data_IF_781709729423
#
_entry.id   IF_781709729423
#
_cell.length_a   1.000
_cell.length_b   1.000
_cell.length_c   1.000
_cell.angle_alpha   90.00
_cell.angle_beta   90.00
_cell.angle_gamma   90.00
#
_symmetry.space_group_name_H-M   'P 1'
#
loop_
_entity.id
_entity.type
_entity.pdbx_description
1 polymer ?
#
# COMPACT_ATOMS: atom_id res chain seq x y z
N UNK A 1 11.29 -3.96 22.75
CA UNK A 1 10.38 -3.31 22.42
C UNK A 1 9.95 -3.05 21.21
N UNK A 2 9.27 -2.23 20.38
CA UNK A 2 9.27 -1.65 19.17
C UNK A 2 9.60 -0.46 19.15
N UNK A 3 10.50 -0.01 18.55
CA UNK A 3 11.38 1.17 18.18
C UNK A 3 10.83 1.90 16.98
N UNK A 4 10.00 3.52 16.74
CA UNK A 4 10.11 4.03 15.20
C UNK A 4 8.95 3.05 14.47
N UNK A 5 7.61 2.68 15.29
CA UNK A 5 6.77 2.47 14.48
C UNK A 5 6.14 3.82 13.38
N UNK A 6 6.28 3.24 12.12
CA UNK A 6 5.31 3.98 11.12
C UNK A 6 3.74 4.13 10.68
N UNK A 7 3.73 2.93 10.71
CA UNK A 7 2.68 2.58 10.36
C UNK A 7 1.81 1.01 10.86
N UNK A 8 0.73 0.93 11.12
CA UNK A 8 0.34 -0.45 11.67
C UNK A 8 -1.40 -0.74 10.95
N UNK A 9 -1.36 -1.94 10.70
CA UNK A 9 -3.30 -2.83 10.16
C UNK A 9 -3.04 -3.83 11.25
N UNK A 10 -4.02 -4.40 11.57
CA UNK A 10 -5.07 -5.35 11.87
C UNK A 10 -5.53 -6.17 10.66
N UNK A 11 -5.02 -7.48 10.49
CA UNK A 11 -5.28 -8.66 9.74
C UNK A 11 -5.52 -9.41 10.28
N UNK A 12 -6.70 -10.20 10.59
CA UNK A 12 -7.39 -10.94 11.17
C UNK A 12 -7.66 -10.94 12.45
N UNK A 13 -6.55 -12.06 12.85
CA UNK A 13 -6.02 -12.62 14.44
C UNK A 13 -4.75 -12.18 15.02
N UNK A 14 -3.46 -11.02 13.86
CA UNK A 14 -2.97 -10.72 13.78
C UNK A 14 -2.88 -9.16 13.42
N UNK A 15 -1.52 -8.27 14.27
CA UNK A 15 -1.76 -6.67 13.72
C UNK A 15 -0.02 -6.71 13.43
N UNK A 16 0.16 -5.67 12.37
CA UNK A 16 1.81 -5.95 11.77
C UNK A 16 2.15 -4.12 11.64
N UNK A 17 3.42 -4.33 12.11
CA UNK A 17 3.44 -3.23 12.38
C UNK A 17 4.96 -3.07 11.31
N UNK A 18 4.96 -1.51 10.66
CA UNK A 18 5.97 -1.37 9.98
C UNK A 18 6.53 0.14 10.72
N UNK A 19 8.18 -0.29 10.46
CA UNK A 19 9.09 1.29 11.41
C UNK A 19 10.56 1.21 10.73
N UNK A 20 10.45 2.37 11.16
CA UNK A 20 11.90 3.08 10.55
C UNK A 20 12.99 2.16 11.10
N UNK A 21 14.20 1.83 10.40
CA UNK A 21 15.57 1.72 10.83
C UNK A 21 15.93 0.38 11.19
N UNK A 22 14.51 -0.37 11.02
CA UNK A 22 15.07 -2.28 11.50
C UNK A 22 15.68 -3.09 9.84
N UNK A 23 16.20 -3.81 10.02
CA UNK A 23 16.42 -5.16 9.53
C UNK A 23 15.00 -5.27 8.64
N UNK A 24 14.39 -5.90 9.63
CA UNK A 24 13.19 -6.16 9.16
C UNK A 24 12.51 -5.40 9.69
N UNK A 25 11.60 -5.08 8.20
CA UNK A 25 10.55 -3.69 7.92
C UNK A 25 9.15 -4.26 8.52
N UNK A 26 8.71 -5.20 8.74
CA UNK A 26 7.27 -5.48 9.00
C UNK A 26 7.37 -6.48 10.37
N UNK A 27 6.77 -6.10 11.29
CA UNK A 27 6.65 -7.18 12.81
C UNK A 27 5.32 -7.26 12.80
N UNK A 28 5.01 -8.85 13.16
CA UNK A 28 4.02 -9.70 13.20
C UNK A 28 3.77 -9.77 14.50
N UNK A 29 2.54 -9.85 15.39
CA UNK A 29 1.91 -10.11 16.77
C UNK A 29 0.40 -10.63 16.49
N UNK A 30 0.86 -11.48 17.50
CA UNK A 30 -1.14 -12.41 17.53
C UNK A 30 -1.61 -11.07 18.18
N UNK A 31 -3.23 -11.39 18.37
CA UNK A 31 -4.56 -10.68 19.28
C UNK A 31 -5.13 -11.82 19.65
N UNK A 32 -5.66 -11.75 20.84
CA UNK A 32 -5.13 -10.46 21.21
C UNK A 32 -4.01 -9.81 22.70
N UNK A 33 -3.09 -11.21 22.58
CA UNK A 33 -2.00 -11.73 23.46
C UNK A 33 -1.08 -10.90 23.01
N UNK A 34 -0.71 -10.40 21.80
CA UNK A 34 0.21 -10.04 21.63
C UNK A 34 1.62 -10.42 21.64
N UNK A 35 1.76 -11.70 21.06
CA UNK A 35 2.54 -12.70 21.49
C UNK A 35 3.65 -12.09 20.17
N UNK A 36 4.50 -12.32 19.82
CA UNK A 36 5.63 -12.12 19.12
C UNK A 36 6.06 -13.42 17.69
N UNK A 37 5.04 -13.36 16.49
CA UNK A 37 5.53 -14.52 15.43
C UNK A 37 6.33 -14.17 14.73
N UNK A 38 6.94 -13.17 14.20
CA UNK A 38 7.87 -13.28 13.88
C UNK A 38 7.87 -11.72 12.83
N UNK A 39 8.85 -11.52 11.99
CA UNK A 39 9.42 -10.47 11.10
C UNK A 39 8.83 -11.00 9.59
N UNK A 40 8.48 -10.01 8.77
CA UNK A 40 8.64 -10.09 7.26
C UNK A 40 9.34 -9.13 6.77
N UNK A 41 9.54 -9.05 5.24
CA UNK A 41 10.70 -8.22 4.78
C UNK A 41 11.88 -7.61 5.40
N UNK A 42 12.66 -7.77 4.24
CA UNK A 42 14.34 -7.21 4.84
C UNK A 42 14.40 -5.68 3.88
N UNK A 43 15.31 -5.14 4.64
CA UNK A 43 15.89 -4.24 4.20
C UNK A 43 17.06 -4.35 3.41
N UNK A 44 16.91 -3.60 1.93
CA UNK A 44 18.59 -3.51 1.34
C UNK A 44 17.71 -3.04 0.09
N UNK A 45 18.99 -3.72 -1.04
CA UNK A 45 19.21 -3.58 -2.87
C UNK A 45 19.09 -4.87 -2.81
N UNK A 46 18.88 -6.17 -2.57
CA UNK A 46 18.53 -7.18 -3.46
C UNK A 46 17.44 -7.29 -3.98
N UNK A 47 16.96 -8.36 -4.94
CA UNK A 47 16.00 -8.64 -5.59
C UNK A 47 14.53 -8.00 -4.62
N UNK A 48 14.78 -8.89 -3.40
CA UNK A 48 13.54 -8.98 -2.60
C UNK A 48 13.73 -8.49 -1.55
N UNK A 49 14.52 -7.26 -1.52
CA UNK A 49 14.38 -6.67 -0.44
C UNK A 49 13.96 -4.93 -0.60
N UNK A 50 13.75 -4.21 0.54
CA UNK A 50 13.13 -3.26 -0.09
C UNK A 50 14.20 -2.22 0.98
N UNK A 51 14.23 -1.08 -0.26
CA UNK A 51 15.04 0.36 0.58
C UNK A 51 14.46 1.08 1.56
N UNK A 52 13.37 1.09 1.60
CA UNK A 52 12.45 1.49 2.33
C UNK A 52 10.99 0.52 3.31
N UNK A 53 10.62 0.77 4.05
CA UNK A 53 9.76 -0.15 4.27
C UNK A 53 8.11 0.31 3.74
N UNK A 54 7.71 -0.60 3.13
CA UNK A 54 6.14 -0.37 2.55
C UNK A 54 5.22 0.02 3.49
N UNK A 55 4.77 1.11 3.67
CA UNK A 55 3.25 1.18 4.25
C UNK A 55 2.37 0.23 4.15
N UNK A 56 2.11 -0.94 5.78
CA UNK A 56 1.54 -1.47 5.72
C UNK A 56 -0.24 -1.23 5.40
N UNK A 57 -0.20 -0.25 5.73
CA UNK A 57 -1.90 0.37 5.80
C UNK A 57 -2.14 0.61 4.28
N UNK A 58 -0.92 0.51 3.20
CA UNK A 58 -1.28 0.44 1.96
C UNK A 58 -0.96 -1.22 1.12
N UNK A 59 -0.68 -1.80 1.90
CA UNK A 59 -0.69 -3.42 1.21
C UNK A 59 -2.18 -3.56 1.29
N UNK A 60 -2.30 -4.16 0.16
CA UNK A 60 -3.58 -5.31 0.06
C UNK A 60 -3.45 -6.74 0.56
N UNK A 61 -4.22 -6.79 1.63
CA UNK A 61 -4.56 -7.93 2.23
C UNK A 61 -5.31 -8.84 2.22
N UNK A 62 -4.94 -10.37 1.01
CA UNK A 62 -6.32 -11.23 0.95
C UNK A 62 -5.83 -12.14 1.70
N UNK A 63 -6.86 -13.48 1.43
CA UNK A 63 -6.59 -14.90 1.74
C UNK A 63 -6.84 -15.92 0.18
N UNK A 64 -6.40 -16.30 0.29
CA UNK A 64 -5.85 -17.72 -0.98
C UNK A 64 -5.29 -18.74 -0.07
N UNK A 65 -6.30 -19.81 -0.51
CA UNK A 65 -6.44 -21.11 0.27
C UNK A 65 -5.98 -21.27 1.85
N UNK A 66 -6.73 -20.49 2.30
CA UNK A 66 -6.56 -20.53 4.08
C UNK A 66 -5.40 -19.75 4.34
N UNK A 67 -4.84 -18.61 3.73
CA UNK A 67 -3.01 -18.63 4.13
C UNK A 67 -3.68 -17.14 3.85
N UNK A 68 -3.37 -16.24 4.83
CA UNK A 68 -3.09 -14.74 4.36
C UNK A 68 -1.91 -14.24 3.56
N UNK A 69 -1.99 -13.28 2.46
CA UNK A 69 -1.47 -12.72 1.69
C UNK A 69 -1.34 -11.35 1.77
N UNK A 70 -0.07 -11.24 1.58
CA UNK A 70 0.20 -9.45 1.26
C UNK A 70 0.26 -8.99 0.08
N UNK A 71 -0.38 -7.62 -0.89
CA UNK A 71 -0.22 -7.36 -1.94
C UNK A 71 0.82 -6.23 -1.74
N UNK A 72 1.91 -6.43 -2.26
CA UNK A 72 2.82 -5.20 -1.65
C UNK A 72 3.14 -4.39 -2.46
N UNK A 73 3.43 -2.87 -2.99
CA UNK A 73 3.93 -2.29 -4.16
C UNK A 73 5.47 -1.45 -3.28
N UNK A 74 6.23 -1.89 -4.08
CA UNK A 74 7.50 -1.21 -3.90
C UNK A 74 7.75 0.72 -4.32
N UNK A 75 7.17 1.28 -3.16
CA UNK A 75 7.51 2.61 -3.74
C UNK A 75 8.32 3.20 -4.86
N UNK A 76 9.67 2.99 -4.34
CA UNK A 76 10.70 3.37 -4.74
C UNK A 76 11.03 2.54 -6.23
N UNK A 77 11.03 1.27 -6.24
CA UNK A 77 10.99 0.44 -7.85
C UNK A 77 10.17 0.32 -8.65
N UNK A 78 8.75 0.70 -8.19
CA UNK A 78 7.83 0.27 -9.81
C UNK A 78 7.26 -1.31 -9.18
N UNK A 79 7.78 -1.66 -8.25
CA UNK A 79 7.41 -3.68 -8.16
C UNK A 79 6.28 -3.83 -7.50
N UNK A 80 5.29 -4.72 -8.11
CA UNK A 80 4.26 -5.35 -7.15
C UNK A 80 4.73 -6.70 -6.28
N UNK A 81 4.26 -7.00 -5.63
CA UNK A 81 4.91 -8.33 -5.16
C UNK A 81 3.76 -9.19 -4.38
N UNK A 82 3.43 -10.53 -3.96
CA UNK A 82 2.59 -11.18 -3.31
C UNK A 82 3.54 -12.06 -2.52
N UNK A 83 3.10 -11.64 -1.05
CA UNK A 83 4.30 -12.20 0.08
C UNK A 83 2.89 -12.82 0.59
N UNK A 84 3.05 -14.35 0.79
CA UNK A 84 2.59 -15.07 1.83
C UNK A 84 3.11 -14.99 3.26
N UNK A 85 2.66 -14.11 4.08
CA UNK A 85 2.50 -14.02 5.19
C UNK A 85 2.39 -15.36 6.05
N UNK A 86 1.36 -16.20 6.25
CA UNK A 86 1.01 -17.26 6.74
C UNK A 86 2.23 -18.25 6.75
N UNK A 87 2.70 -18.68 5.51
CA UNK A 87 4.20 -19.35 5.09
C UNK A 87 5.28 -18.65 5.81
N UNK A 88 5.54 -17.68 5.48
CA UNK A 88 6.68 -17.10 5.74
C UNK A 88 6.72 -16.90 7.38
N UNK A 89 5.80 -16.95 8.03
CA UNK A 89 5.63 -17.29 9.74
C UNK A 89 5.82 -19.01 10.23
N UNK A 90 5.06 -19.21 9.39
CA UNK A 90 5.39 -20.98 9.73
C UNK A 90 6.99 -21.14 9.51
N UNK A 91 7.85 -20.82 8.72
CA UNK A 91 8.83 -20.96 8.53
C UNK A 91 9.86 -20.65 8.71
N UNK A 92 9.93 -19.57 9.06
CA UNK A 92 10.68 -18.55 9.09
C UNK A 92 11.64 -17.74 8.10
N UNK A 93 10.93 -18.43 6.63
CA UNK A 93 11.79 -17.93 5.41
C UNK A 93 11.02 -17.12 4.64
N UNK A 94 11.19 -15.93 3.90
CA UNK A 94 10.16 -15.16 3.27
C UNK A 94 9.73 -15.86 2.08
N UNK A 95 8.30 -15.99 2.19
CA UNK A 95 7.63 -16.70 0.44
C UNK A 95 7.08 -15.19 -0.20
N UNK A 96 8.03 -14.74 -0.47
CA UNK A 96 7.39 -13.67 -1.66
C UNK A 96 7.82 -13.98 -3.24
N UNK A 97 6.87 -13.13 -4.07
CA UNK A 97 7.13 -13.74 -5.67
C UNK A 97 6.74 -12.36 -6.10
N UNK A 98 7.34 -12.10 -6.97
CA UNK A 98 7.55 -10.71 -8.00
C UNK A 98 6.64 -10.93 -8.87
N UNK A 99 5.17 -10.07 -8.78
CA UNK A 99 4.05 -10.42 -9.51
C UNK A 99 4.03 -9.22 -11.05
N UNK A 100 4.55 -8.07 -10.55
CA UNK A 100 4.68 -6.93 -11.51
C UNK A 100 6.07 -6.44 -11.40
N UNK A 101 7.01 -6.40 -12.26
CA UNK A 101 8.06 -5.51 -12.88
C UNK A 101 7.47 -4.32 -13.35
N UNK A 102 8.60 -3.07 -13.55
CA UNK A 102 8.21 -1.93 -14.33
C UNK A 102 7.51 -1.17 -14.42
N UNK A 103 6.32 -0.71 -13.15
CA UNK A 103 5.60 0.13 -13.19
C UNK A 103 6.02 1.32 -12.66
N UNK A 104 5.77 2.82 -12.65
CA UNK A 104 5.56 3.80 -12.53
C UNK A 104 6.66 4.07 -10.67
N UNK A 105 7.35 4.15 -10.35
CA UNK A 105 7.80 4.61 -9.02
C UNK A 105 6.87 5.99 -8.54
N UNK A 106 6.89 5.56 -7.30
CA UNK A 106 6.45 7.38 -6.70
C UNK A 106 5.21 7.13 -6.60
N UNK A 107 4.34 5.91 -6.82
CA UNK A 107 2.81 5.58 -6.80
C UNK A 107 1.83 5.94 -5.55
N UNK A 108 1.18 6.48 -4.93
CA UNK A 108 0.51 7.00 -3.66
C UNK A 108 -0.52 6.31 -3.83
N UNK A 109 -0.87 5.84 -2.15
CA UNK A 109 -2.12 4.76 -2.31
C UNK A 109 -2.75 3.64 -3.11
N UNK A 110 -1.23 2.83 -3.65
CA UNK A 110 -1.11 2.03 -4.16
C UNK A 110 -2.23 0.54 -3.92
N UNK A 111 -3.35 0.73 -4.48
CA UNK A 111 -4.03 -0.82 -4.07
C UNK A 111 -4.09 -1.82 -5.23
N UNK A 112 -4.03 -2.91 -4.85
CA UNK A 112 -4.31 -3.88 -5.80
C UNK A 112 -5.51 -5.04 -6.09
N UNK A 113 -6.28 -4.52 -6.90
CA UNK A 113 -7.72 -4.57 -7.09
C UNK A 113 -7.43 -5.79 -7.24
N UNK A 114 -7.32 -6.25 -8.62
CA UNK A 114 -7.02 -8.03 -9.17
C UNK A 114 -5.88 -8.38 -9.39
N UNK A 115 -5.98 -9.15 -10.06
CA UNK A 115 -4.34 -9.75 -10.85
C UNK A 115 -3.80 -8.89 -12.07
N UNK A 116 -4.61 -8.14 -12.80
CA UNK A 116 -4.25 -7.21 -13.94
C UNK A 116 -4.58 -5.80 -13.64
N UNK A 117 -5.39 -5.51 -12.54
CA UNK A 117 -5.72 -3.73 -12.20
C UNK A 117 -5.10 -3.74 -10.97
N UNK A 118 -4.77 -1.73 -11.11
CA UNK A 118 -4.30 -1.46 -9.47
C UNK A 118 -5.09 -0.15 -9.78
N UNK A 119 -5.23 0.33 -8.36
CA UNK A 119 -5.40 1.56 -8.09
C UNK A 119 -4.66 2.48 -7.55
N UNK A 120 -4.44 3.81 -8.56
CA UNK A 120 -2.50 4.32 -7.83
C UNK A 120 -2.95 5.70 -7.87
N UNK A 121 -2.57 6.77 -6.96
CA UNK A 121 -2.35 8.25 -7.43
C UNK A 121 -0.94 8.53 -7.54
N UNK A 122 -0.52 9.79 -8.46
CA UNK A 122 0.64 10.26 -8.36
C UNK A 122 0.04 11.92 -8.60
N UNK A 123 1.10 12.55 -7.85
CA UNK A 123 1.48 13.83 -7.74
C UNK A 123 2.73 14.23 -9.30
N UNK A 124 2.02 15.55 -9.47
CA UNK A 124 2.93 15.98 -10.25
C UNK A 124 4.31 16.79 -9.58
N UNK A 125 4.95 17.18 -10.93
CA UNK A 125 6.57 17.38 -10.51
C UNK A 125 6.64 18.49 -8.78
N UNK A 126 5.46 19.76 -9.63
CA UNK A 126 5.40 20.53 -8.50
C UNK A 126 4.54 20.49 -7.55
N UNK A 127 4.00 18.83 -7.30
CA UNK A 127 2.90 18.55 -5.93
C UNK A 127 1.64 19.30 -5.78
N UNK A 128 1.65 20.43 -6.82
CA UNK A 128 0.25 21.07 -7.19
C UNK A 128 -1.07 20.45 -7.53
N UNK A 129 -1.00 19.23 -7.88
CA UNK A 129 -1.93 18.16 -8.25
C UNK A 129 -1.98 16.85 -8.39
N UNK A 130 -2.80 16.22 -7.52
CA UNK A 130 -3.01 14.69 -7.43
C UNK A 130 -3.02 14.00 -8.81
N UNK A 131 -3.12 13.26 -9.36
CA UNK A 131 -4.35 12.40 -10.32
C UNK A 131 -4.12 10.96 -9.77
N UNK A 132 -5.73 10.25 -10.21
CA UNK A 132 -5.97 9.17 -9.55
C UNK A 132 -6.50 8.62 -11.28
N UNK A 133 -5.73 7.26 -10.94
CA UNK A 133 -5.72 6.34 -12.36
C UNK A 133 -5.73 5.18 -11.50
N UNK A 134 -6.47 4.14 -12.74
CA UNK A 134 -6.11 2.37 -12.97
C UNK A 134 -4.70 2.14 -14.02
N UNK A 135 -4.03 1.48 -13.28
CA UNK A 135 -3.18 0.51 -14.49
C UNK A 135 -3.81 -1.28 -14.60
N UNK A 136 -4.29 -1.01 -15.64
CA UNK A 136 -4.62 -2.18 -16.22
C UNK A 136 -3.73 -2.51 -17.78
N UNK A 137 -3.22 -3.59 -17.80
CA UNK A 137 -2.27 -4.30 -18.90
C UNK A 137 -1.29 -3.11 -19.30
N UNK A 138 -0.72 -2.86 -18.67
CA UNK A 138 0.44 -1.21 -18.43
C UNK A 138 -0.24 -0.58 -19.15
N UNK A 139 -1.08 0.05 -19.39
CA UNK A 139 -2.60 0.93 -19.64
C UNK A 139 -2.91 2.01 -18.65
N UNK A 140 -2.89 3.11 -18.49
CA UNK A 140 -3.02 4.00 -18.05
C UNK A 140 -4.28 4.29 -17.77
N UNK A 141 -5.78 3.90 -17.64
CA UNK A 141 -7.20 4.52 -17.51
C UNK A 141 -7.20 5.48 -17.01
N UNK A 142 -8.34 6.41 -16.88
CA UNK A 142 -8.22 7.35 -16.49
C UNK A 142 -9.98 7.68 -16.64
N UNK A 143 -10.73 6.73 -15.45
CA UNK A 143 -12.33 6.98 -15.55
C UNK A 143 -12.78 7.97 -15.18
N UNK A 144 -13.87 8.45 -15.34
CA UNK A 144 -14.42 9.60 -15.34
C UNK A 144 -14.83 9.88 -14.05
N UNK A 145 -15.28 9.20 -13.34
CA UNK A 145 -15.40 8.96 -11.85
C UNK A 145 -14.28 10.00 -11.14
N UNK A 146 -13.14 9.34 -11.28
CA UNK A 146 -11.60 10.22 -10.35
C UNK A 146 -12.01 11.77 -11.40
N UNK A 147 -12.64 12.15 -12.10
CA UNK A 147 -12.62 14.14 -12.68
C UNK A 147 -12.64 14.48 -11.68
N UNK A 148 -13.40 14.61 -10.98
CA UNK A 148 -13.92 15.36 -9.41
C UNK A 148 -12.78 16.09 -8.51
N UNK A 149 -11.78 14.81 -8.51
CA UNK A 149 -10.47 14.97 -7.95
C UNK A 149 -9.54 15.36 -8.55
N UNK A 150 -9.24 14.80 -9.46
CA UNK A 150 -7.85 14.88 -10.59
C UNK A 150 -8.14 16.62 -11.02
N UNK A 151 -9.22 17.51 -11.02
CA UNK A 151 -9.08 18.31 -11.57
C UNK A 151 -8.82 19.43 -10.75
N UNK A 152 -8.58 19.08 -9.35
CA UNK A 152 -8.36 19.99 -8.36
C UNK A 152 -6.85 20.48 -8.63
N UNK A 153 -6.59 21.57 -8.72
CA UNK A 153 -4.87 22.07 -9.25
C UNK A 153 -4.84 23.33 -8.29
N UNK A 154 -3.73 23.54 -7.36
CA UNK A 154 -3.28 24.90 -6.47
C UNK A 154 -2.32 25.11 -7.44
N UNK A 155 -2.49 26.49 -7.67
CA UNK A 155 -1.83 27.62 -7.93
C UNK A 155 -0.18 27.73 -7.77
N UNK A 156 -0.12 27.45 -6.11
CA UNK A 156 1.68 27.17 -5.63
C UNK A 156 1.53 26.11 -4.66
N UNK A 157 1.99 25.64 -4.99
CA UNK A 157 2.86 24.24 -3.35
C UNK A 157 2.49 25.15 -1.41
N UNK A 158 1.72 25.73 -1.27
CA UNK A 158 1.43 26.70 -0.30
C UNK A 158 0.61 25.23 0.91
N UNK A 159 0.38 25.08 0.63
CA UNK A 159 0.10 23.54 1.56
C UNK A 159 0.15 21.85 1.02
N UNK A 160 1.24 21.27 1.52
CA UNK A 160 0.93 19.68 0.71
C UNK A 160 -0.25 19.27 1.43
N UNK A 161 -0.36 19.38 2.47
CA UNK A 161 -1.71 18.61 3.50
C UNK A 161 -3.25 19.06 2.45
N UNK A 162 -2.97 19.98 1.61
CA UNK A 162 -4.30 20.27 1.07
C UNK A 162 -4.79 19.04 0.11
N UNK A 163 -3.75 19.12 -0.68
CA UNK A 163 -4.16 17.52 -1.57
C UNK A 163 -4.06 16.01 -1.05
N UNK A 164 -3.96 16.20 0.29
CA UNK A 164 -3.66 14.64 1.43
C UNK A 164 -5.31 14.12 1.24
N UNK A 165 -5.20 12.91 1.18
CA UNK A 165 -6.40 11.98 1.42
C UNK A 165 -6.06 10.88 2.35
N UNK A 166 -6.90 10.78 3.25
CA UNK A 166 -6.79 9.05 3.88
C UNK A 166 -7.81 8.06 2.65
N UNK A 167 -6.67 7.26 2.30
CA UNK A 167 -7.50 7.09 1.08
C UNK A 167 -7.31 5.14 1.74
N UNK A 168 -8.26 4.29 1.81
CA UNK A 168 -8.48 2.47 1.76
C UNK A 168 -9.41 1.96 0.92
N UNK A 169 -8.96 0.74 0.77
CA UNK A 169 -9.48 -0.18 -0.14
C UNK A 169 -10.13 -1.22 0.80
N UNK A 170 -11.39 -1.64 0.24
CA UNK A 170 -12.20 -2.85 0.27
C UNK A 170 -12.12 -4.03 -0.28
N UNK A 171 -11.21 -5.17 -0.56
CA UNK A 171 -10.86 -5.84 -1.48
C UNK A 171 -12.42 -7.00 -1.03
N UNK A 172 -13.09 -7.25 -0.53
CA UNK A 172 -14.30 -8.16 -0.34
C UNK A 172 -15.49 -7.28 -0.71
N UNK A 173 -15.32 -5.92 -1.32
CA UNK A 173 -16.60 -5.34 -1.89
C UNK A 173 -15.85 -4.64 -2.87
N UNK A 174 -14.77 -5.09 -3.51
CA UNK A 174 -13.89 -3.65 -4.47
C UNK A 174 -14.17 -2.40 -4.13
N UNK A 175 -14.50 -1.84 -3.44
CA UNK A 175 -14.59 -0.62 -3.40
C UNK A 175 -13.47 0.37 -2.60
N UNK A 176 -12.94 1.25 -3.52
CA UNK A 176 -11.73 2.50 -3.03
C UNK A 176 -13.30 3.47 -2.32
N UNK A 177 -12.42 3.89 -0.89
CA UNK A 177 -12.74 5.38 -0.01
C UNK A 177 -11.80 5.91 0.14
N UNK A 178 -12.14 7.42 0.04
CA UNK A 178 -11.08 8.32 -0.55
C UNK A 178 -11.97 9.48 0.47
N UNK A 179 -11.10 9.92 1.62
CA UNK A 179 -11.92 11.33 2.49
C UNK A 179 -10.41 12.29 1.98
N UNK A 180 -10.56 13.62 1.77
CA UNK A 180 -9.73 14.60 1.51
C UNK A 180 -9.92 14.98 3.38
N UNK A 181 -8.62 15.52 3.35
CA UNK A 181 -7.90 15.78 4.37
C UNK A 181 -8.11 17.95 4.55
N UNK A 182 -9.11 17.75 5.30
CA UNK A 182 -9.96 19.55 5.69
C UNK A 182 -10.81 19.69 4.60
N UNK A 183 -11.83 18.27 4.07
CA UNK A 183 -12.91 18.72 3.64
C UNK A 183 -14.04 17.79 3.94
N UNK A 184 -15.50 18.19 4.60
CA UNK A 184 -16.28 17.45 4.75
C UNK A 184 -17.32 16.64 4.08
N UNK A 185 -16.39 16.02 3.01
CA UNK A 185 -17.49 14.23 2.01
C UNK A 185 -15.89 13.57 1.90
N UNK A 186 -16.83 12.42 1.50
CA UNK A 186 -16.25 10.92 1.35
C UNK A 186 -16.93 10.46 -0.08
N UNK A 187 -15.57 10.36 -1.07
CA UNK A 187 -15.98 9.61 -2.27
C UNK A 187 -15.95 8.68 -2.14
N UNK A 188 -16.56 7.56 -2.54
CA UNK A 188 -16.59 6.16 -3.10
C UNK A 188 -16.34 5.35 -4.58
N UNK A 189 -15.66 5.00 -4.90
CA UNK A 189 -15.31 4.27 -5.74
C UNK A 189 -16.16 2.58 -5.90
N UNK A 190 -16.31 2.07 -6.92
CA UNK A 190 -16.94 1.02 -7.25
C UNK A 190 -16.51 0.01 -8.17
#
# INVERSE_FOLDING_TARGET
DIIGIQDIQICDTMIIFSGKGQENLWACYSLPRYDYLGSLLTKGNGPNEFIQAPWVSSATFFNEQEELHAGIYDFQRGRVFNANITQTLKTGKLDMRLMRDSLPPFLFNFFIIDSARYFCKEANHQQTQQTRYLIEEDKQLHPAVFDSLNCIKLEEMQDINILSTITKFNPARNIVVEMPVGLNYLNMYS
#
